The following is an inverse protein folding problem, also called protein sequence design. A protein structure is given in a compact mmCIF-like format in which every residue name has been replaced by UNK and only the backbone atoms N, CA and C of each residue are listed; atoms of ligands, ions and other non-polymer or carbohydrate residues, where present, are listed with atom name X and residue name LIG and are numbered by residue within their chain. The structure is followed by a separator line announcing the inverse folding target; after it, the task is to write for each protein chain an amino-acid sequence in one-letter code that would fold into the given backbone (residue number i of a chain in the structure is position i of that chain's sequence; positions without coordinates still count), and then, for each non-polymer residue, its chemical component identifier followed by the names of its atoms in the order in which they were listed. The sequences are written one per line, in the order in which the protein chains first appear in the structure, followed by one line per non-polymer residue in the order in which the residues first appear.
data_IF_634726460201
#
_entry.id   IF_634726460201
#
_cell.length_a   1.000
_cell.length_b   1.000
_cell.length_c   1.000
_cell.angle_alpha   90.00
_cell.angle_beta   90.00
_cell.angle_gamma   90.00
#
_symmetry.space_group_name_H-M   'P 1'
#
loop_
_entity.id
_entity.type
_entity.pdbx_description
1 polymer ?
#
# COMPACT_ATOMS: atom_id res chain seq x y z
N UNK A 1 -2.82 -37.73 0.69
CA UNK A 1 -4.46 -37.34 1.20
C UNK A 1 -3.76 -35.83 1.81
N UNK A 2 -3.02 -35.30 2.06
CA UNK A 2 -2.87 -33.87 1.94
C UNK A 2 -2.08 -33.00 1.40
N UNK A 3 -2.02 -33.08 0.49
CA UNK A 3 -1.04 -33.21 -1.10
C UNK A 3 -1.91 -31.48 -1.52
N UNK A 4 -3.20 -31.90 -1.81
CA UNK A 4 -4.24 -30.42 -2.20
C UNK A 4 -4.23 -29.81 -0.75
N UNK A 5 -4.32 -30.09 -0.14
CA UNK A 5 -4.00 -29.03 1.34
C UNK A 5 -2.93 -28.51 1.43
N UNK A 6 -1.68 -28.92 1.32
CA UNK A 6 -0.13 -28.26 0.93
C UNK A 6 -0.09 -27.92 -0.08
N UNK A 7 -0.20 -28.10 -1.10
CA UNK A 7 -0.66 -26.88 -3.01
C UNK A 7 -1.34 -25.53 -2.04
N UNK A 8 -2.66 -25.93 -2.09
CA UNK A 8 -3.28 -24.54 -1.02
C UNK A 8 -2.30 -23.86 -0.87
N UNK A 9 -2.00 -24.31 0.61
CA UNK A 9 -1.43 -23.43 0.97
C UNK A 9 -0.05 -22.80 0.81
N UNK A 10 0.83 -23.56 -0.02
CA UNK A 10 1.80 -23.43 -0.86
C UNK A 10 1.34 -21.40 -1.60
N UNK A 11 0.13 -22.55 -2.14
CA UNK A 11 -0.21 -21.08 -3.27
C UNK A 11 -0.92 -20.02 -2.45
N UNK A 12 -1.37 -20.06 -1.32
CA UNK A 12 -1.09 -18.91 -0.68
C UNK A 12 -0.30 -18.17 -0.37
N UNK A 13 0.83 -19.07 0.27
CA UNK A 13 2.10 -18.26 0.87
C UNK A 13 2.67 -17.77 -0.35
N UNK A 14 2.65 -17.95 -1.70
CA UNK A 14 3.03 -17.51 -3.01
C UNK A 14 2.44 -16.30 -3.15
N UNK A 15 1.43 -16.08 -2.96
CA UNK A 15 0.53 -14.49 -3.22
C UNK A 15 0.76 -13.82 -2.01
N UNK A 16 1.61 -13.99 -0.64
CA UNK A 16 1.83 -12.92 0.02
C UNK A 16 3.14 -12.70 0.16
N UNK A 17 3.64 -11.27 0.72
CA UNK A 17 4.86 -10.97 1.18
C UNK A 17 4.91 -10.63 2.51
N UNK A 18 6.40 -10.84 2.90
CA UNK A 18 6.14 -10.50 4.40
C UNK A 18 6.87 -9.09 4.90
N UNK A 19 5.92 -8.33 5.20
CA UNK A 19 6.53 -6.70 6.50
C UNK A 19 6.54 -7.27 7.43
N UNK A 20 7.29 -6.16 8.20
CA UNK A 20 7.15 -5.91 9.87
C UNK A 20 7.13 -4.40 9.95
N UNK A 21 6.88 -4.77 11.30
CA UNK A 21 6.39 -3.45 12.30
C UNK A 21 7.29 -4.07 13.47
N UNK A 22 6.73 -3.11 15.00
CA UNK A 22 7.36 -3.51 16.08
C UNK A 22 7.41 -4.76 16.68
N UNK A 23 5.88 -5.10 16.43
CA UNK A 23 5.30 -6.78 16.66
C UNK A 23 5.99 -7.80 15.76
N UNK A 24 7.00 -7.78 15.20
CA UNK A 24 7.97 -8.57 13.80
C UNK A 24 7.20 -8.75 12.71
N UNK A 25 6.93 -10.19 12.19
CA UNK A 25 6.60 -10.38 11.20
C UNK A 25 5.39 -10.54 10.82
N UNK A 26 4.73 -10.38 9.43
CA UNK A 26 2.76 -9.92 9.08
C UNK A 26 3.22 -10.04 7.49
N UNK A 27 2.34 -11.78 6.94
CA UNK A 27 1.93 -11.88 5.66
C UNK A 27 1.30 -10.51 5.37
N UNK A 28 1.48 -10.31 4.43
CA UNK A 28 0.19 -9.22 3.27
C UNK A 28 -0.23 -9.96 2.07
N UNK A 29 -0.58 -9.82 1.36
CA UNK A 29 -1.51 -10.07 0.51
C UNK A 29 -0.26 -9.52 -0.85
N UNK A 30 0.34 -10.01 -1.62
CA UNK A 30 1.52 -9.07 -2.94
C UNK A 30 0.90 -8.55 -3.62
N UNK A 31 -0.38 -8.63 -4.02
CA UNK A 31 -0.77 -7.26 -4.63
C UNK A 31 -1.01 -6.40 -4.17
N UNK A 32 -1.31 -6.00 -2.80
CA UNK A 32 -1.69 -4.92 -2.12
C UNK A 32 -0.52 -4.18 -1.68
N UNK A 33 -0.79 -2.89 -1.74
CA UNK A 33 0.22 -1.73 -1.43
C UNK A 33 0.27 -1.50 0.14
N UNK A 34 -0.33 -2.06 0.78
CA UNK A 34 -0.26 -1.15 1.92
C UNK A 34 0.96 -1.94 2.93
N UNK A 35 1.31 -1.86 4.15
CA UNK A 35 1.94 -2.15 4.93
C UNK A 35 1.73 -2.92 6.76
N UNK A 36 2.57 -3.27 7.30
CA UNK A 36 2.33 -4.12 8.29
C UNK A 36 0.98 -3.86 9.25
N UNK A 37 1.49 -2.39 10.20
CA UNK A 37 0.47 -1.88 10.54
C UNK A 37 -1.00 -2.13 9.84
N UNK A 38 -1.22 -1.66 9.08
CA UNK A 38 -2.41 -1.71 8.27
C UNK A 38 -2.63 -3.36 8.21
N UNK A 39 -2.41 -4.30 7.84
CA UNK A 39 -2.48 -5.53 7.76
C UNK A 39 -3.08 -5.59 9.53
N UNK A 40 -2.04 -5.57 10.00
CA UNK A 40 -3.01 -5.93 11.60
C UNK A 40 -3.88 -4.97 11.82
N UNK A 41 -4.06 -4.03 11.56
CA UNK A 41 -5.23 -3.38 11.90
C UNK A 41 -7.00 -4.25 10.49
N UNK A 42 -6.15 -4.13 10.09
CA UNK A 42 -7.49 -5.57 9.02
C UNK A 42 -8.07 -6.86 9.61
N UNK A 43 -7.30 -7.02 10.25
CA UNK A 43 -6.92 -8.57 11.18
C UNK A 43 -7.83 -8.54 12.64
N UNK A 44 -7.32 -7.33 13.18
CA UNK A 44 -8.25 -7.25 14.17
C UNK A 44 -9.45 -6.56 14.46
N UNK A 45 -9.65 -5.45 13.62
CA UNK A 45 -10.76 -4.86 13.08
C UNK A 45 -11.32 -5.28 11.92
N UNK A 46 -12.24 -6.23 12.03
CA UNK A 46 -12.81 -7.51 11.22
C UNK A 46 -15.03 -6.16 10.96
N UNK A 47 -14.68 -4.91 11.88
CA UNK A 47 -15.98 -4.74 11.82
C UNK A 47 -16.63 -3.66 10.81
N UNK A 48 -16.94 -3.46 9.92
CA UNK A 48 -17.47 -2.81 8.81
C UNK A 48 -16.43 -3.02 7.43
N UNK A 49 -17.04 -2.74 6.15
CA UNK A 49 -16.57 -2.86 5.06
C UNK A 49 -16.35 -1.16 4.49
N UNK A 50 -16.26 -0.28 5.79
CA UNK A 50 -16.30 0.88 5.37
C UNK A 50 -14.99 1.67 4.89
N UNK A 51 -14.83 2.06 3.73
CA UNK A 51 -13.65 2.79 2.95
C UNK A 51 -14.05 4.11 3.29
N UNK A 52 -12.93 5.17 3.10
CA UNK A 52 -13.39 6.50 2.32
C UNK A 52 -13.14 6.56 0.80
N UNK A 53 -14.19 7.99 1.26
CA UNK A 53 -14.31 8.46 -0.27
C UNK A 53 -13.63 8.20 -1.00
N UNK A 54 -13.41 7.86 -2.69
CA UNK A 54 -12.75 7.62 -3.63
C UNK A 54 -12.15 9.47 -4.22
N UNK A 55 -12.76 10.63 -3.57
CA UNK A 55 -12.58 11.87 -3.23
C UNK A 55 -11.65 12.23 -2.82
N UNK A 56 -11.63 11.40 -1.39
CA UNK A 56 -10.46 11.75 -0.48
C UNK A 56 -9.39 11.02 -1.00
N UNK A 57 -9.19 9.75 -1.41
CA UNK A 57 -8.06 9.34 -2.45
C UNK A 57 -7.55 10.33 -3.53
N UNK A 58 -8.43 10.38 -4.08
CA UNK A 58 -7.62 11.68 -5.03
C UNK A 58 -6.86 12.97 -4.22
N UNK A 59 -7.33 13.43 -3.56
CA UNK A 59 -7.57 15.05 -2.80
C UNK A 59 -5.58 14.42 -2.19
N UNK A 60 -5.67 13.26 -1.33
CA UNK A 60 -4.16 12.79 -0.94
C UNK A 60 -3.34 12.74 -1.81
N UNK A 61 -3.92 12.48 -3.05
CA UNK A 61 -2.71 11.71 -4.08
C UNK A 61 -2.03 13.39 -5.04
N UNK A 62 -3.31 14.13 -5.18
CA UNK A 62 -3.27 15.68 -5.27
C UNK A 62 -1.96 16.46 -4.62
N UNK A 63 -2.04 16.12 -3.43
CA UNK A 63 -1.41 17.08 -2.14
C UNK A 63 -0.16 16.32 -2.33
N UNK A 64 0.06 15.55 -1.95
CA UNK A 64 1.52 14.66 -2.23
C UNK A 64 2.04 14.69 -3.34
N UNK A 65 1.75 14.69 -4.58
CA UNK A 65 1.93 15.20 -5.68
C UNK A 65 2.62 16.93 -5.85
N UNK A 66 2.01 17.69 -4.91
CA UNK A 66 2.33 18.95 -5.35
C UNK A 66 3.39 19.26 -3.87
N UNK A 67 3.28 18.49 -3.01
CA UNK A 67 4.40 18.34 -2.07
C UNK A 67 5.42 18.03 -2.25
N UNK A 68 6.14 16.98 -3.22
CA UNK A 68 6.89 15.99 -3.44
C UNK A 68 7.29 16.77 -4.46
N UNK A 69 6.64 18.24 -5.34
CA UNK A 69 7.21 19.29 -6.44
C UNK A 69 7.92 20.11 -6.10
N UNK A 70 7.24 20.81 -4.61
CA UNK A 70 7.93 21.87 -4.32
C UNK A 70 8.85 21.04 -3.19
N UNK A 71 8.81 20.20 -2.55
CA UNK A 71 10.75 19.40 -2.27
C UNK A 71 11.59 19.45 -3.09
N UNK A 72 10.91 19.17 -4.29
CA UNK A 72 12.45 18.88 -5.26
C UNK A 72 12.89 20.22 -6.06
N UNK A 73 11.89 21.38 -6.08
CA UNK A 73 12.22 22.30 -6.45
C UNK A 73 12.73 23.36 -4.79
N UNK A 74 12.70 22.97 -4.00
CA UNK A 74 13.42 23.55 -3.09
C UNK A 74 14.88 22.69 -2.42
N UNK A 75 15.20 22.57 -3.22
CA UNK A 75 16.50 20.56 -2.88
C UNK A 75 16.42 20.14 -1.32
N UNK A 76 15.27 19.72 -1.06
CA UNK A 76 15.30 19.15 0.17
C UNK A 76 14.72 17.54 -0.49
N UNK A 77 14.21 17.41 -1.32
CA UNK A 77 14.47 15.60 -2.18
C UNK A 77 14.76 15.97 -3.47
N UNK A 78 15.58 14.54 -3.42
CA UNK A 78 16.10 14.59 -5.02
C UNK A 78 15.49 14.12 -6.49
N UNK A 79 16.63 14.43 -7.30
CA UNK A 79 15.61 14.13 -8.52
C UNK A 79 14.76 12.74 -8.64
N UNK A 80 15.69 11.81 -8.22
CA UNK A 80 15.21 10.84 -8.52
C UNK A 80 13.96 9.74 -8.08
N UNK A 81 14.06 9.84 -6.54
CA UNK A 81 12.85 9.57 -5.26
C UNK A 81 12.11 10.63 -5.63
N UNK A 82 12.35 11.75 -6.12
CA UNK A 82 10.72 12.88 -6.56
C UNK A 82 10.19 12.50 -7.57
N UNK A 83 10.96 11.80 -8.36
CA UNK A 83 10.32 11.00 -9.96
C UNK A 83 9.48 10.34 -9.12
N UNK A 84 10.20 9.51 -8.28
CA UNK A 84 8.98 8.12 -7.82
C UNK A 84 7.83 8.43 -7.14
N UNK A 85 7.97 9.16 -6.17
CA UNK A 85 6.61 9.84 -5.38
C UNK A 85 6.14 10.58 -6.25
N UNK A 86 6.08 11.32 -7.02
CA UNK A 86 5.38 12.55 -7.81
C UNK A 86 4.88 11.29 -8.91
N UNK A 87 5.49 9.99 -9.18
CA UNK A 87 4.50 9.08 -10.53
C UNK A 87 3.30 8.25 -9.35
N UNK A 88 4.24 8.18 -8.08
CA UNK A 88 3.02 7.22 -7.10
C UNK A 88 2.09 8.24 -6.58
N UNK A 89 2.24 9.49 -6.64
CA UNK A 89 1.02 9.83 -5.99
C UNK A 89 0.49 10.66 -7.26
N UNK A 90 0.71 10.87 -8.32
CA UNK A 90 -0.14 10.76 -9.62
C UNK A 90 -0.97 9.67 -10.14
N UNK A 91 -0.57 8.30 -10.10
CA UNK A 91 -1.46 7.20 -10.04
C UNK A 91 -2.83 7.34 -8.54
N UNK A 92 -2.07 7.49 -7.52
CA UNK A 92 -3.57 7.78 -6.48
C UNK A 92 -4.34 8.41 -6.87
N UNK A 93 -3.88 9.84 -7.36
CA UNK A 93 -4.98 10.87 -7.94
C UNK A 93 -5.91 10.41 -8.79
N UNK A 94 -5.29 9.82 -9.25
CA UNK A 94 -5.97 9.21 -10.72
C UNK A 94 -7.04 7.82 -10.69
N UNK A 95 -7.06 7.40 -9.53
CA UNK A 95 -7.39 6.32 -8.76
C UNK A 95 -7.17 5.08 -9.40
N UNK A 96 -5.86 4.68 -9.62
CA UNK A 96 -5.43 3.57 -10.35
C UNK A 96 -5.12 2.66 -8.99
N UNK A 97 -5.19 3.24 -7.72
CA UNK A 97 -4.75 2.75 -6.67
C UNK A 97 -5.95 2.39 -6.01
N UNK A 98 -7.30 2.69 -5.95
CA UNK A 98 -8.24 2.89 -5.62
C UNK A 98 -8.57 0.90 -4.68
N UNK A 99 -8.28 0.31 -5.12
CA UNK A 99 -8.16 -1.45 -4.59
C UNK A 99 -7.44 -1.30 -2.93
N UNK A 100 -6.51 -0.37 -2.84
CA UNK A 100 -5.54 -0.61 -2.13
C UNK A 100 -5.10 -0.27 -0.70
#
# INVERSE_FOLDING_TARGET
MDQTRTQAQAQTQAHTRIEHDAFGPVHIPADRLWGAQTQRALELFTIGEERFPQGLYRAFGLQKLAAARANRRLGVLDDQRGAVIEAAAAELRDGLLDAH
#
